data_IF_778911797831
#
_entry.id   IF_778911797831
#
_cell.length_a   1.000
_cell.length_b   1.000
_cell.length_c   1.000
_cell.angle_alpha   90.00
_cell.angle_beta   90.00
_cell.angle_gamma   90.00
#
_symmetry.space_group_name_H-M   'P 1'
#
loop_
_entity.id
_entity.type
_entity.pdbx_description
1 polymer ?
#
# COMPACT_ATOMS: atom_id res chain seq x y z
N UNK A 1 -27.27 -8.43 -5.99
CA UNK A 1 -27.44 -7.42 -4.84
C UNK A 1 -25.65 -6.16 -4.56
N UNK A 2 -26.62 -5.00 -4.85
CA UNK A 2 -25.58 -3.33 -5.15
C UNK A 2 -25.26 -3.18 -3.53
N UNK A 3 -23.65 -3.78 -4.05
CA UNK A 3 -23.23 -3.15 -2.64
C UNK A 3 -22.60 -1.90 -3.26
N UNK A 4 -23.42 -0.71 -2.25
CA UNK A 4 -23.05 0.29 -2.09
C UNK A 4 -21.87 0.29 -1.58
N UNK A 5 -20.53 0.29 -2.67
CA UNK A 5 -19.34 0.70 -1.99
C UNK A 5 -19.25 2.00 -1.15
N UNK A 6 -19.51 2.21 -0.02
CA UNK A 6 -18.32 2.96 0.86
C UNK A 6 -17.00 3.15 1.19
N UNK A 7 -16.82 3.56 -0.47
CA UNK A 7 -15.40 4.15 -0.10
C UNK A 7 -15.06 5.53 0.30
N UNK A 8 -16.25 6.23 0.78
CA UNK A 8 -16.60 7.25 1.32
C UNK A 8 -15.84 7.53 2.37
N UNK A 9 -15.43 7.05 3.46
CA UNK A 9 -15.08 6.89 4.66
C UNK A 9 -13.14 6.85 4.89
N UNK A 10 -12.84 6.54 3.75
CA UNK A 10 -11.49 6.33 3.65
C UNK A 10 -10.42 7.37 3.25
N UNK A 11 -11.40 8.25 2.16
CA UNK A 11 -10.65 9.31 1.80
C UNK A 11 -10.66 10.90 2.33
N UNK A 12 -11.75 10.89 3.10
CA UNK A 12 -11.90 11.90 4.22
C UNK A 12 -11.29 12.06 5.67
N UNK A 13 -9.79 11.84 4.82
CA UNK A 13 -8.62 12.16 5.78
C UNK A 13 -8.49 13.79 6.20
N UNK A 14 -9.75 13.92 7.02
CA UNK A 14 -9.40 15.60 8.11
C UNK A 14 -7.95 15.51 8.92
N UNK A 15 -7.14 16.57 8.64
CA UNK A 15 -6.34 16.76 8.72
C UNK A 15 -5.30 16.38 8.75
N UNK A 16 -4.33 16.46 7.40
CA UNK A 16 -2.72 16.34 7.21
C UNK A 16 -2.50 14.70 7.13
N UNK A 17 -3.40 14.06 7.30
CA UNK A 17 -2.94 12.48 6.82
C UNK A 17 -2.73 12.06 5.49
N UNK A 18 -1.66 11.27 5.51
CA UNK A 18 -1.27 10.55 4.41
C UNK A 18 -1.72 8.95 4.01
N UNK A 19 -2.59 8.39 3.30
CA UNK A 19 -2.90 6.88 3.18
C UNK A 19 -1.95 6.80 2.32
N UNK A 20 -1.20 5.65 2.87
CA UNK A 20 -0.55 4.16 1.95
C UNK A 20 -1.40 3.10 1.75
N UNK A 21 -1.07 3.11 0.47
CA UNK A 21 -2.34 1.89 -0.29
C UNK A 21 -1.22 1.29 -0.51
N UNK A 22 -1.26 -0.10 0.22
CA UNK A 22 -0.04 -0.98 0.43
C UNK A 22 -0.25 -2.57 -0.70
N UNK A 23 0.13 -2.56 -1.02
CA UNK A 23 -0.13 -4.70 -1.97
C UNK A 23 1.05 -4.97 -2.58
N UNK A 24 1.06 -6.12 -2.88
CA UNK A 24 2.11 -6.84 -3.74
C UNK A 24 1.59 -8.18 -4.38
N UNK A 25 2.16 -8.54 -5.34
CA UNK A 25 1.48 -10.10 -5.87
C UNK A 25 3.20 -10.70 -6.18
N UNK A 26 2.47 -12.56 -5.93
CA UNK A 26 3.64 -13.13 -6.47
C UNK A 26 3.16 -14.39 -7.51
N UNK A 27 3.47 -14.64 -8.02
CA UNK A 27 2.90 -15.24 -9.63
C UNK A 27 2.72 -17.05 -8.86
N UNK A 28 3.13 -16.96 -8.01
CA UNK A 28 3.04 -18.43 -7.17
C UNK A 28 3.69 -18.44 -5.85
N UNK A 29 4.17 -19.35 -4.99
CA UNK A 29 4.71 -19.16 -3.57
C UNK A 29 5.12 -20.16 -3.16
N UNK A 30 6.58 -19.87 -3.10
CA UNK A 30 7.37 -18.95 -4.13
C UNK A 30 7.18 -18.84 -5.31
N UNK A 31 7.23 -17.50 -5.57
CA UNK A 31 7.51 -17.48 -7.06
C UNK A 31 8.04 -15.74 -7.37
N UNK A 32 8.45 -15.57 -8.49
CA UNK A 32 8.98 -13.95 -9.28
C UNK A 32 7.67 -12.89 -8.42
N UNK A 33 8.26 -11.97 -7.88
CA UNK A 33 6.83 -11.39 -7.11
C UNK A 33 7.44 -9.73 -7.16
N UNK A 34 6.42 -8.84 -7.12
CA UNK A 34 6.60 -7.24 -6.87
C UNK A 34 6.04 -6.74 -6.00
N UNK A 35 6.34 -5.67 -5.34
CA UNK A 35 4.96 -4.61 -4.54
C UNK A 35 4.94 -3.63 -5.02
N UNK A 36 3.78 -2.75 -4.66
CA UNK A 36 3.41 -1.37 -5.27
C UNK A 36 2.94 -0.85 -3.72
N UNK A 37 3.28 0.83 -4.29
CA UNK A 37 2.40 1.86 -3.07
C UNK A 37 2.23 2.51 -3.95
N UNK A 38 0.62 3.39 -3.56
CA UNK A 38 0.27 4.64 -3.72
C UNK A 38 0.16 5.31 -2.41
N UNK A 39 0.72 6.88 -2.50
CA UNK A 39 0.89 7.27 -1.59
C UNK A 39 -0.44 8.72 -1.59
N UNK A 40 -1.56 9.04 -0.98
CA UNK A 40 -2.33 9.92 -1.60
C UNK A 40 -2.64 10.63 -0.16
N UNK A 41 -2.71 12.10 -0.61
CA UNK A 41 -3.37 13.24 0.64
C UNK A 41 -4.65 13.03 0.93
N UNK A 42 -5.23 14.27 1.19
CA UNK A 42 -6.98 14.07 1.87
C UNK A 42 -7.54 14.44 0.87
N UNK A 43 -7.31 14.99 -0.36
CA UNK A 43 -7.72 15.77 -1.29
C UNK A 43 -7.85 14.26 -2.62
N UNK A 44 -7.39 13.34 -2.37
CA UNK A 44 -7.60 12.30 -2.59
C UNK A 44 -6.05 12.09 -3.77
N UNK A 45 -5.29 12.69 -4.13
CA UNK A 45 -4.15 13.05 -5.34
C UNK A 45 -3.34 11.94 -4.95
N UNK A 46 -2.86 11.78 -5.78
CA UNK A 46 -1.35 10.90 -5.68
C UNK A 46 -0.32 11.83 -5.33
N UNK A 47 0.58 11.85 -4.42
CA UNK A 47 1.81 12.69 -3.83
C UNK A 47 2.85 11.81 -4.31
N UNK A 48 3.05 10.53 -4.49
CA UNK A 48 3.60 9.51 -4.89
C UNK A 48 3.12 8.03 -5.16
N UNK A 49 4.19 7.38 -5.82
CA UNK A 49 4.12 6.52 -5.78
C UNK A 49 6.10 5.19 -6.00
N UNK A 50 5.82 4.38 -5.55
CA UNK A 50 6.56 3.16 -5.68
C UNK A 50 6.20 2.18 -6.12
N UNK A 51 6.95 1.17 -6.88
CA UNK A 51 7.44 -0.23 -7.51
C UNK A 51 8.30 -0.80 -7.04
N UNK A 52 8.32 -2.04 -6.29
CA UNK A 52 9.83 -2.81 -6.23
C UNK A 52 9.75 -4.31 -6.51
N UNK A 53 10.71 -4.61 -7.28
CA UNK A 53 10.73 -6.13 -7.44
C UNK A 53 11.43 -6.57 -6.24
N UNK A 54 10.83 -7.81 -6.05
CA UNK A 54 11.28 -8.65 -4.67
C UNK A 54 11.48 -10.34 -5.39
N UNK A 55 11.83 -10.04 -6.71
CA UNK A 55 12.61 -11.90 -7.47
C UNK A 55 11.63 -12.72 -6.41
N UNK A 56 12.22 -13.87 -6.08
CA UNK A 56 11.41 -15.20 -5.76
C UNK A 56 11.07 -14.86 -4.17
N UNK A 57 9.61 -14.54 -4.18
CA UNK A 57 9.46 -13.94 -2.70
C UNK A 57 7.75 -14.88 -2.68
N UNK A 58 7.94 -15.09 -1.20
CA UNK A 58 6.26 -15.44 -0.48
C UNK A 58 5.64 -14.53 -0.66
N UNK A 59 3.75 -15.14 -1.00
CA UNK A 59 2.93 -14.20 -1.53
C UNK A 59 2.76 -13.30 0.13
N UNK A 60 2.90 -13.84 1.40
CA UNK A 60 2.92 -13.13 2.50
C UNK A 60 3.66 -12.08 2.77
N UNK A 61 4.91 -11.79 2.12
CA UNK A 61 6.11 -11.42 2.35
C UNK A 61 6.01 -10.17 1.79
N UNK A 62 5.54 -10.34 0.22
CA UNK A 62 5.58 -8.83 -0.56
C UNK A 62 4.44 -8.09 0.33
N UNK A 63 3.51 -8.69 0.75
CA UNK A 63 2.97 -7.52 1.58
C UNK A 63 3.11 -7.18 2.60
N UNK A 64 3.81 -7.36 3.59
CA UNK A 64 4.47 -7.06 4.34
C UNK A 64 5.69 -5.82 4.23
N UNK A 65 6.12 -6.57 2.87
CA UNK A 65 7.91 -5.55 2.66
C UNK A 65 6.69 -4.21 2.13
N UNK A 66 5.63 -4.18 1.35
CA UNK A 66 4.82 -3.03 1.06
C UNK A 66 4.85 -2.43 2.12
N UNK A 67 4.01 -3.19 3.19
CA UNK A 67 3.73 -2.23 4.42
C UNK A 67 5.28 -1.21 5.37
N UNK A 68 6.27 -1.85 4.72
CA UNK A 68 7.73 -1.32 5.51
C UNK A 68 7.92 -0.48 4.50
N UNK A 69 8.00 -0.55 3.53
CA UNK A 69 8.60 0.11 2.24
C UNK A 69 7.61 1.45 2.47
N UNK A 70 6.54 1.54 2.16
CA UNK A 70 6.20 2.51 2.57
C UNK A 70 5.68 3.67 3.95
N UNK A 71 6.28 2.70 4.57
CA UNK A 71 6.47 3.91 5.99
C UNK A 71 8.06 4.25 6.14
N UNK A 72 8.48 3.77 5.50
CA UNK A 72 9.89 3.93 5.40
C UNK A 72 10.06 5.00 4.80
N UNK A 73 9.33 4.97 3.34
CA UNK A 73 9.33 6.36 2.71
C UNK A 73 8.44 7.49 3.33
N UNK A 74 7.74 7.11 3.99
CA UNK A 74 7.05 8.29 4.60
C UNK A 74 7.57 8.69 5.59
N UNK A 75 8.45 7.94 6.14
CA UNK A 75 9.32 8.59 7.25
C UNK A 75 10.43 9.64 6.50
N UNK A 76 10.70 9.25 5.29
CA UNK A 76 11.95 10.06 4.56
C UNK A 76 10.81 11.45 4.27
N UNK A 77 9.72 11.52 3.90
CA UNK A 77 8.90 12.80 3.90
C UNK A 77 8.73 13.48 4.64
N UNK A 78 9.26 13.17 5.54
CA UNK A 78 8.55 13.32 6.91
C UNK A 78 7.29 13.52 7.25
N UNK A 79 6.40 12.63 6.58
CA UNK A 79 4.26 12.67 6.78
C UNK A 79 4.68 12.20 8.45
N UNK A 80 4.10 12.56 9.41
CA UNK A 80 4.28 12.06 10.66
C UNK A 80 2.69 11.78 11.15
N UNK A 81 1.89 11.68 10.14
CA UNK A 81 0.25 10.99 10.37
C UNK A 81 -0.22 9.96 9.20
N UNK A 82 -0.22 8.77 9.31
CA UNK A 82 -0.28 7.71 8.19
C UNK A 82 -1.68 6.73 8.00
N UNK A 83 -2.33 6.40 7.09
CA UNK A 83 -3.39 5.57 7.26
C UNK A 83 -2.87 4.15 6.54
N UNK A 84 -2.46 2.96 6.76
CA UNK A 84 -1.91 2.22 6.02
C UNK A 84 -2.97 1.23 5.72
N UNK A 85 -3.30 1.09 3.98
CA UNK A 85 -4.49 -0.12 4.23
C UNK A 85 -3.57 -0.72 2.91
N UNK A 86 -4.18 -1.99 2.79
CA UNK A 86 -3.86 -3.41 2.04
C UNK A 86 -5.18 -4.08 2.03
N UNK A 87 -5.28 -5.15 0.65
CA UNK A 87 -6.48 -6.14 0.61
C UNK A 87 -5.84 -7.29 1.69
N UNK A 88 -5.07 -7.49 2.26
CA UNK A 88 -4.97 -8.71 3.35
C UNK A 88 -5.05 -7.78 4.57
N UNK A 89 -6.03 -8.77 4.83
CA UNK A 89 -7.09 -8.19 6.27
C UNK A 89 -5.70 -9.39 7.35
N UNK A 90 -5.48 -10.35 7.15
CA UNK A 90 -4.25 -11.24 8.23
C UNK A 90 -3.35 -10.27 8.07
N UNK A 91 -2.76 -9.67 7.25
CA UNK A 91 -1.58 -8.78 7.35
C UNK A 91 -1.64 -7.10 8.18
N UNK A 92 -2.81 -6.97 7.90
CA UNK A 92 -3.59 -5.63 8.31
C UNK A 92 -3.57 -5.92 10.11
N UNK A 93 -3.71 -6.88 9.94
CA UNK A 93 -4.12 -7.64 11.59
C UNK A 93 -2.90 -7.90 12.62
N UNK A 94 -1.61 -8.44 11.96
CA UNK A 94 -0.73 -8.74 12.46
C UNK A 94 -0.20 -7.66 12.84
N UNK A 95 0.39 -6.32 11.92
CA UNK A 95 0.56 -5.06 11.65
C UNK A 95 -0.26 -4.58 13.00
N UNK A 96 -1.54 -4.10 13.09
CA UNK A 96 -1.95 -3.45 14.36
C UNK A 96 -2.03 -4.52 15.74
N UNK A 97 -1.80 -5.92 15.46
CA UNK A 97 -1.80 -6.51 16.93
C UNK A 97 -0.42 -6.39 17.25
N UNK A 98 0.46 -6.32 16.39
CA UNK A 98 2.04 -6.24 16.54
C UNK A 98 2.53 -7.92 16.52
N UNK A 99 1.81 -8.20 15.99
CA UNK A 99 1.69 -9.91 15.71
C UNK A 99 2.85 -10.23 14.66
N UNK A 100 3.74 -9.86 14.09
CA UNK A 100 4.75 -10.01 13.62
C UNK A 100 6.04 -10.90 13.57
N UNK A 101 6.16 -11.80 12.14
CA UNK A 101 7.18 -12.36 12.63
C UNK A 101 8.61 -11.80 12.96
N UNK A 102 9.66 -12.55 13.62
CA UNK A 102 10.86 -12.05 14.02
C UNK A 102 11.55 -11.25 13.15
N UNK A 103 11.68 -11.61 11.76
CA UNK A 103 12.33 -11.48 10.66
C UNK A 103 11.93 -10.05 10.17
N UNK A 104 10.76 -9.44 10.56
CA UNK A 104 9.82 -8.37 10.36
C UNK A 104 10.00 -7.14 11.66
N UNK A 105 10.18 -7.48 12.64
CA UNK A 105 10.26 -6.39 13.87
C UNK A 105 11.27 -5.61 13.94
N UNK A 106 12.47 -5.78 13.46
CA UNK A 106 13.26 -5.20 13.46
C UNK A 106 13.06 -4.13 12.59
N UNK A 107 12.51 -4.11 11.86
CA UNK A 107 12.24 -2.87 10.13
C UNK A 107 11.24 -2.10 11.12
N UNK A 108 10.52 -2.93 11.52
CA UNK A 108 8.84 -2.18 12.26
C UNK A 108 9.36 -1.39 13.33
N UNK A 109 10.13 -1.93 13.93
CA UNK A 109 10.66 -0.92 15.53
C UNK A 109 10.82 0.43 14.77
N UNK A 110 11.66 0.24 13.74
CA UNK A 110 12.77 1.72 13.67
C UNK A 110 11.64 2.51 13.15
N UNK A 111 10.65 2.12 12.45
CA UNK A 111 9.71 3.05 11.98
C UNK A 111 8.68 3.24 12.58
N UNK A 112 8.02 2.35 13.95
CA UNK A 112 6.77 2.23 14.35
C UNK A 112 6.87 3.97 15.27
N UNK A 113 7.64 4.11 16.00
CA UNK A 113 7.79 4.90 16.96
C UNK A 113 8.16 6.31 16.43
N UNK A 114 8.51 6.36 15.25
CA UNK A 114 8.73 7.94 14.50
C UNK A 114 7.39 8.74 13.67
N UNK A 115 6.81 8.02 13.81
CA UNK A 115 4.95 8.56 13.57
C UNK A 115 4.36 9.04 14.93
N UNK A 116 4.04 10.11 14.62
CA UNK A 116 2.63 10.42 15.50
C UNK A 116 1.18 9.68 15.64
N UNK A 117 1.13 8.72 14.51
CA UNK A 117 0.02 7.97 14.53
C UNK A 117 0.13 7.34 13.16
N UNK A 118 0.23 5.84 13.00
CA UNK A 118 -0.25 4.98 12.76
C UNK A 118 -1.22 4.27 12.61
N UNK A 119 -2.21 4.20 12.19
CA UNK A 119 -3.35 3.38 11.69
C UNK A 119 -3.71 2.51 10.28
N UNK A 120 -4.48 1.98 10.97
CA UNK A 120 -4.80 0.78 10.00
C UNK A 120 -6.36 0.54 9.92
N UNK A 121 -6.45 1.32 8.64
CA UNK A 121 -8.52 1.18 8.70
C UNK A 121 -8.71 -0.06 7.87
N UNK A 122 -10.12 -0.15 7.72
CA UNK A 122 -10.83 -1.26 7.00
C UNK A 122 -10.70 -0.77 5.36
N UNK A 123 -10.32 -1.74 4.55
CA UNK A 123 -10.53 -1.58 3.54
C UNK A 123 -11.46 -2.55 2.36
N UNK A 124 -12.34 -1.71 1.55
CA UNK A 124 -13.20 -3.21 0.91
C UNK A 124 -12.45 -3.43 -0.75
N UNK A 125 -12.59 -4.67 -0.91
CA UNK A 125 -11.65 -5.38 -2.01
C UNK A 125 -11.80 -4.95 -3.16
N UNK A 126 -12.81 -3.67 -3.44
CA UNK A 126 -13.33 -3.71 -4.61
C UNK A 126 -12.18 -2.13 -5.91
N UNK A 127 -11.32 -1.62 -5.06
CA UNK A 127 -11.16 -0.22 -4.85
C UNK A 127 -9.51 -0.18 -4.56
N UNK A 128 -8.53 -0.65 -5.43
CA UNK A 128 -6.73 -0.53 -5.79
C UNK A 128 -6.43 -0.83 -6.64
N UNK A 129 -7.28 -0.57 -8.08
CA UNK A 129 -6.80 -0.39 -9.27
C UNK A 129 -5.45 0.00 -9.19
N UNK A 130 -5.29 1.42 -8.76
CA UNK A 130 -3.73 2.12 -8.75
C UNK A 130 -2.73 1.46 -8.12
N UNK A 131 -3.11 0.39 -7.17
CA UNK A 131 -1.63 0.35 -6.75
C UNK A 131 -1.37 -1.23 -7.07
N UNK A 132 -2.65 -2.28 -7.89
CA UNK A 132 -2.54 -3.70 -8.69
C UNK A 132 -1.55 -2.82 -9.62
N UNK A 133 -1.63 -1.95 -10.63
CA UNK A 133 -0.98 -1.21 -11.52
C UNK A 133 0.79 -1.27 -10.57
N UNK A 134 0.96 -0.71 -9.54
CA UNK A 134 1.84 -0.28 -8.90
C UNK A 134 2.40 -1.88 -8.80
N UNK A 135 1.81 -2.53 -8.37
CA UNK A 135 2.35 -3.88 -8.16
C UNK A 135 2.63 -4.77 -9.09
N UNK A 136 1.98 -4.78 -9.82
CA UNK A 136 2.29 -5.34 -11.94
C UNK A 136 3.70 -4.73 -11.99
N UNK A 137 3.79 -3.31 -12.26
CA UNK A 137 5.02 -2.75 -12.18
C UNK A 137 6.18 -3.16 -11.59
N UNK A 138 5.86 -3.63 -10.55
CA UNK A 138 6.94 -3.92 -9.56
C UNK A 138 7.22 -5.63 -10.01
N UNK A 139 6.25 -6.22 -10.35
CA UNK A 139 6.81 -7.82 -10.06
C UNK A 139 7.78 -7.64 -11.76
N UNK A 140 7.74 -6.74 -12.73
CA UNK A 140 8.44 -6.72 -13.63
C UNK A 140 10.30 -6.17 -13.77
N UNK A 141 10.28 -5.31 -12.55
CA UNK A 141 11.38 -4.76 -12.32
C UNK A 141 12.63 -6.42 -11.85
N UNK A 142 13.92 -6.01 -11.99
CA UNK A 142 14.81 -6.98 -11.46
C UNK A 142 15.07 -6.72 -9.93
N UNK A 143 15.15 -8.00 -9.66
CA UNK A 143 15.15 -8.32 -8.13
C UNK A 143 15.98 -6.88 -7.18
N UNK A 144 15.45 -6.60 -6.15
CA UNK A 144 15.88 -5.30 -5.32
C UNK A 144 15.70 -3.93 -6.14
N UNK A 145 15.94 -3.83 -7.46
CA UNK A 145 15.40 -2.93 -8.11
C UNK A 145 13.87 -2.27 -7.32
N UNK A 146 14.23 -0.50 -7.18
CA UNK A 146 13.32 0.37 -6.64
C UNK A 146 12.82 1.62 -7.49
N UNK A 147 11.88 1.71 -7.94
CA UNK A 147 11.54 2.63 -8.49
C UNK A 147 10.51 4.00 -7.69
N UNK A 148 10.80 4.89 -7.79
CA UNK A 148 9.98 6.23 -6.77
C UNK A 148 9.70 6.97 -7.60
N UNK A 149 8.71 8.00 -7.52
CA UNK A 149 7.84 8.35 -8.52
C UNK A 149 7.43 9.57 -7.09
N UNK A 150 7.62 11.02 -7.29
CA UNK A 150 7.35 12.57 -6.58
C UNK A 150 6.21 12.73 -7.80
N UNK A 151 4.68 12.63 -7.06
CA UNK A 151 3.27 12.53 -7.60
C UNK A 151 3.19 11.44 -8.10
N UNK A 152 2.06 11.29 -9.29
CA UNK A 152 1.43 10.17 -10.03
C UNK A 152 2.40 10.19 -11.02
N UNK A 153 2.45 8.94 -10.99
CA UNK A 153 3.50 7.84 -12.27
C UNK A 153 2.67 8.40 -13.69
N UNK A 154 3.20 8.88 -14.67
CA UNK A 154 1.98 9.07 -15.97
C UNK A 154 1.68 7.80 -16.38
N UNK A 155 1.88 6.76 -16.47
CA UNK A 155 1.17 5.24 -16.61
C UNK A 155 -0.11 4.82 -15.46
N UNK A 156 0.15 5.91 -14.67
CA UNK A 156 -1.02 5.31 -13.62
C UNK A 156 -2.67 5.63 -14.04
N UNK A 157 -3.46 4.62 -13.92
CA UNK A 157 -4.79 5.18 -14.73
C UNK A 157 -5.16 6.30 -13.15
N UNK A 158 -6.44 6.62 -13.87
CA UNK A 158 -7.31 7.50 -13.26
C UNK A 158 -7.50 6.66 -11.55
N UNK A 159 -6.86 7.41 -10.47
CA UNK A 159 -7.22 6.97 -9.03
C UNK A 159 -8.62 6.98 -8.39
N UNK A 160 -8.75 6.06 -7.80
CA UNK A 160 -9.92 5.66 -7.44
C UNK A 160 -10.85 6.71 -6.22
N UNK A 161 -12.15 7.10 -6.50
CA UNK A 161 -12.44 8.73 -6.04
C UNK A 161 -13.40 8.08 -5.21
N UNK A 162 -14.24 8.57 -4.21
CA UNK A 162 -15.00 8.02 -3.06
C UNK A 162 -16.60 8.61 -3.21
N UNK A 163 -16.73 8.86 -4.57
CA UNK A 163 -18.03 8.97 -5.26
C UNK A 163 -18.28 8.43 -6.63
N UNK A 164 -17.57 7.74 -6.70
CA UNK A 164 -17.10 6.67 -8.38
C UNK A 164 -17.56 5.22 -7.95
N UNK A 165 -18.23 4.80 -8.51
CA UNK A 165 -18.76 3.41 -8.78
C UNK A 165 -17.68 2.64 -9.15
N UNK A 166 -17.24 1.49 -9.19
CA UNK A 166 -16.18 0.81 -9.87
C UNK A 166 -16.69 -0.38 -10.14
N UNK A 167 -16.55 -0.94 -11.24
CA UNK A 167 -16.91 -2.64 -11.89
C UNK A 167 -15.65 -2.89 -12.03
N UNK A 168 -15.13 -4.33 -11.61
CA UNK A 168 -14.54 -5.37 -11.76
C UNK A 168 -14.84 -6.59 -11.98
N UNK A 169 -14.79 -6.93 -13.60
CA UNK A 169 -14.98 -7.99 -14.44
C UNK A 169 -13.71 -8.73 -13.56
N UNK A 170 -13.98 -9.84 -13.27
CA UNK A 170 -12.89 -11.26 -13.39
C UNK A 170 -13.08 -12.17 -14.46
#
# INVERSE_FOLDING_TARGET
MLLTLRFLNLVNTRNGKILLCCDGASFGNPSNAGTGVVFRDSRSNCIGALSRGLGICLNFLEKIIAILLSLEHAFSKGWERVWVVSESQPIIKAFRLQKLPWYVRSRWDRVKDRFQSILFPSMYREVNFATDHMVKSGAHLGQGSLEVYDGRPPFLPKLELPHYVYYRFR
#
